data_IF_628517276184
#
_entry.id   IF_628517276184
#
_cell.length_a   1.000
_cell.length_b   1.000
_cell.length_c   1.000
_cell.angle_alpha   90.00
_cell.angle_beta   90.00
_cell.angle_gamma   90.00
#
_symmetry.space_group_name_H-M   'P 1'
#
loop_
_entity.id
_entity.type
_entity.pdbx_description
1 polymer ?
#
# COMPACT_ATOMS: atom_id res chain seq x y z
N UNK A 1 6.71 -4.55 6.08
CA UNK A 1 5.40 -4.25 6.22
C UNK A 1 5.07 -4.15 5.39
N UNK A 2 5.45 -2.66 3.91
CA UNK A 2 4.65 -3.14 2.90
C UNK A 2 5.04 -3.59 2.11
N UNK A 3 6.32 -3.93 2.03
CA UNK A 3 7.17 -5.23 1.25
C UNK A 3 6.72 -6.34 1.24
N UNK A 4 6.44 -7.21 2.00
CA UNK A 4 5.11 -8.55 1.97
C UNK A 4 3.72 -8.11 1.32
N UNK A 5 3.82 -6.87 0.42
CA UNK A 5 2.31 -6.77 -0.54
C UNK A 5 2.73 -7.96 -1.91
N UNK A 6 3.86 -7.76 -2.41
CA UNK A 6 3.85 -9.03 -3.48
C UNK A 6 3.79 -10.11 -3.15
N UNK A 7 3.72 -10.77 -2.23
CA UNK A 7 3.39 -11.99 -1.45
C UNK A 7 1.88 -11.77 -1.24
N UNK A 8 1.39 -11.17 -0.42
CA UNK A 8 0.18 -11.02 0.34
C UNK A 8 -0.64 -10.98 -1.49
N UNK A 9 -0.76 -10.25 -1.80
CA UNK A 9 -1.56 -9.58 -2.81
C UNK A 9 -1.63 -10.71 -4.46
N UNK A 10 -0.43 -11.34 -4.68
CA UNK A 10 -0.07 -11.83 -5.90
C UNK A 10 -0.60 -13.44 -5.64
N UNK A 11 -0.41 -13.50 -4.32
CA UNK A 11 -1.01 -15.15 -3.99
C UNK A 11 -2.85 -15.26 -3.59
N UNK A 12 -3.28 -13.87 -3.92
CA UNK A 12 -4.72 -14.05 -3.84
C UNK A 12 -5.37 -13.30 -5.24
N UNK A 13 -5.45 -14.55 -5.39
CA UNK A 13 -7.08 -14.82 -7.10
C UNK A 13 -7.50 -13.62 -6.46
N UNK A 14 -8.82 -13.71 -5.25
CA UNK A 14 -9.53 -12.62 -5.55
C UNK A 14 -9.13 -11.28 -5.24
N UNK A 15 -7.80 -10.55 -4.47
CA UNK A 15 -7.78 -9.48 -4.95
C UNK A 15 -7.30 -8.78 -6.26
N UNK A 16 -6.74 -10.01 -6.86
CA UNK A 16 -6.13 -9.77 -8.79
C UNK A 16 -7.14 -9.83 -9.16
N UNK A 17 -8.02 -10.56 -9.35
CA UNK A 17 -9.79 -9.95 -9.89
C UNK A 17 -9.78 -8.68 -9.89
N UNK A 18 -10.07 -8.51 -9.00
CA UNK A 18 -10.73 -7.23 -8.42
C UNK A 18 -9.51 -6.04 -8.71
N UNK A 19 -8.57 -6.04 -8.59
CA UNK A 19 -7.61 -5.28 -9.21
C UNK A 19 -7.44 -5.37 -10.44
N UNK A 20 -7.81 -6.46 -11.37
CA UNK A 20 -7.35 -6.63 -12.60
C UNK A 20 -7.27 -5.47 -13.88
N UNK A 21 -8.28 -4.37 -13.39
CA UNK A 21 -7.73 -3.10 -14.36
C UNK A 21 -7.21 -1.59 -13.90
N UNK A 22 -6.64 -2.21 -12.62
CA UNK A 22 -5.53 -1.35 -12.01
C UNK A 22 -4.03 -1.43 -12.55
N UNK A 23 -3.36 -0.73 -13.26
CA UNK A 23 -2.37 -0.59 -13.78
C UNK A 23 -1.41 1.03 -13.34
N UNK A 24 -0.80 1.26 -12.46
CA UNK A 24 -0.20 2.06 -11.71
C UNK A 24 0.87 1.83 -10.38
N UNK A 25 1.51 3.42 -10.75
CA UNK A 25 2.76 3.32 -9.39
C UNK A 25 2.08 4.57 -8.58
N UNK A 26 2.17 3.72 -7.33
CA UNK A 26 1.73 4.70 -6.03
C UNK A 26 2.64 4.80 -4.88
N UNK A 27 2.23 5.86 -4.07
CA UNK A 27 3.58 5.97 -2.91
C UNK A 27 2.69 5.29 -1.51
N UNK A 28 3.36 5.00 -0.74
CA UNK A 28 3.06 4.69 0.29
C UNK A 28 3.97 5.45 1.62
N UNK A 29 3.66 5.72 2.33
CA UNK A 29 4.13 6.62 3.94
C UNK A 29 3.96 5.59 5.04
N UNK A 30 4.88 5.47 5.94
CA UNK A 30 4.80 4.75 7.55
C UNK A 30 5.56 5.59 8.05
N UNK A 31 4.91 6.78 8.54
CA UNK A 31 6.23 7.76 9.74
C UNK A 31 6.97 8.31 8.53
N UNK A 32 7.91 7.87 8.25
CA UNK A 32 9.52 8.89 7.67
C UNK A 32 9.52 7.64 6.42
N UNK A 33 9.17 6.12 6.37
CA UNK A 33 9.70 5.38 5.29
C UNK A 33 8.50 5.54 4.06
N UNK A 34 9.33 5.64 3.03
CA UNK A 34 8.51 5.82 2.03
C UNK A 34 8.86 4.48 1.20
N UNK A 35 7.54 4.23 0.32
CA UNK A 35 7.74 2.85 -0.71
C UNK A 35 6.61 3.22 -2.21
N UNK A 36 7.75 3.18 -3.11
CA UNK A 36 6.56 2.94 -4.25
C UNK A 36 6.19 1.58 -5.03
N UNK A 37 4.84 1.55 -5.19
CA UNK A 37 4.45 0.18 -5.05
C UNK A 37 3.96 0.56 -6.53
N UNK A 38 4.17 -0.66 -7.15
CA UNK A 38 4.24 -1.15 -8.74
C UNK A 38 3.10 -1.68 -9.02
N UNK A 39 1.91 -1.64 -10.18
CA UNK A 39 1.19 -2.39 -10.01
C UNK A 39 0.62 -2.65 -11.62
N UNK A 40 0.66 -3.72 -11.81
CA UNK A 40 0.31 -3.79 -13.14
C UNK A 40 -0.99 -4.79 -13.42
N UNK A 41 -2.05 -4.88 -14.20
CA UNK A 41 -3.22 -5.81 -14.02
C UNK A 41 -3.68 -6.68 -12.58
N UNK A 42 -3.48 -5.62 -11.13
CA UNK A 42 -3.62 -6.01 -10.20
C UNK A 42 -2.89 -6.95 -9.21
N UNK A 43 -1.54 -7.17 -9.89
CA UNK A 43 -0.61 -7.91 -9.38
C UNK A 43 0.28 -6.88 -9.09
N UNK A 44 1.15 -7.15 -7.80
CA UNK A 44 2.30 -6.04 -7.62
C UNK A 44 3.23 -6.82 -7.79
N UNK A 45 4.14 -5.81 -8.99
CA UNK A 45 5.20 -6.29 -9.79
C UNK A 45 6.72 -5.95 -8.89
N UNK A 46 6.48 -5.00 -7.99
CA UNK A 46 7.62 -4.74 -7.33
C UNK A 46 7.40 -3.60 -5.90
N UNK A 47 7.69 -3.56 -5.03
CA UNK A 47 7.82 -2.35 -3.93
C UNK A 47 9.01 -2.07 -3.93
N UNK A 48 9.72 -1.01 -3.80
CA UNK A 48 11.27 -0.22 -3.45
C UNK A 48 10.79 0.64 -2.20
N UNK A 49 11.66 0.52 -1.52
CA UNK A 49 11.81 0.94 -0.47
C UNK A 49 12.92 2.51 -0.47
N UNK A 50 12.38 3.48 0.06
CA UNK A 50 13.21 5.10 -0.36
C UNK A 50 14.00 5.40 0.95
N UNK A 51 15.01 6.47 0.99
CA UNK A 51 13.82 7.72 0.72
C UNK A 51 14.27 7.74 -1.48
N UNK A 52 13.04 8.35 -1.70
CA UNK A 52 13.12 8.61 -3.22
C UNK A 52 13.42 10.45 -3.29
N UNK A 53 14.24 10.83 -4.66
CA UNK A 53 14.58 12.20 -4.60
C UNK A 53 13.31 12.27 -5.97
N UNK A 54 12.06 13.07 -6.07
CA UNK A 54 11.15 13.20 -7.19
C UNK A 54 10.85 12.15 -7.66
N UNK A 55 10.33 10.92 -7.16
CA UNK A 55 9.48 10.02 -8.09
C UNK A 55 8.67 10.20 -8.37
N UNK A 56 8.43 9.44 -9.31
CA UNK A 56 6.69 9.68 -10.55
C UNK A 56 5.57 8.82 -9.77
N UNK A 57 4.56 9.07 -9.57
CA UNK A 57 3.86 8.36 -9.08
C UNK A 57 2.61 8.77 -9.31
N UNK A 58 1.49 8.27 -9.22
CA UNK A 58 0.09 9.26 -9.76
C UNK A 58 -1.04 9.39 -7.91
N UNK A 59 -0.43 8.79 -7.17
CA UNK A 59 -1.00 9.14 -5.85
C UNK A 59 -0.23 8.46 -4.61
N UNK A 60 -0.62 9.01 -3.38
CA UNK A 60 0.09 9.10 -2.29
C UNK A 60 -0.87 8.70 -0.96
N UNK A 61 -0.95 7.35 -0.25
CA UNK A 61 -1.20 7.37 1.00
C UNK A 61 -0.13 7.42 2.30
N UNK A 62 -0.74 8.02 3.06
CA UNK A 62 0.48 8.52 3.82
C UNK A 62 -0.27 8.24 5.72
N UNK A 63 0.57 7.94 6.33
CA UNK A 63 0.35 7.76 7.44
C UNK A 63 1.15 7.62 8.62
N UNK A 64 1.04 8.34 9.90
CA UNK A 64 1.83 8.01 10.73
C UNK A 64 2.06 6.51 11.05
N UNK A 65 3.19 5.62 11.51
CA UNK A 65 2.93 4.81 12.19
C UNK A 65 1.93 3.70 13.11
N UNK A 66 1.67 4.49 14.21
CA UNK A 66 0.63 4.90 15.20
C UNK A 66 -0.47 4.69 14.12
N UNK A 67 -0.90 5.35 12.88
CA UNK A 67 -2.36 5.22 12.34
C UNK A 67 -2.44 4.15 11.94
N UNK A 68 -1.37 3.61 10.92
CA UNK A 68 -1.28 2.27 10.30
C UNK A 68 -1.63 1.33 11.42
N UNK A 69 -1.06 1.24 12.52
CA UNK A 69 -1.05 -0.06 13.40
C UNK A 69 -2.51 0.40 13.95
N UNK A 70 -3.73 1.58 14.14
CA UNK A 70 -4.49 1.27 14.04
C UNK A 70 -5.79 0.88 13.21
N UNK A 71 -5.54 1.49 11.70
CA UNK A 71 -6.13 1.12 10.60
C UNK A 71 -6.15 -0.28 9.98
N UNK A 72 -5.29 -0.76 10.49
CA UNK A 72 -5.33 -2.39 10.11
C UNK A 72 -5.72 -3.51 11.61
N UNK A 73 -6.28 -2.72 12.86
CA UNK A 73 -7.08 -3.70 13.76
C UNK A 73 -8.27 -4.38 12.88
N UNK A 74 -8.92 -5.31 12.69
CA UNK A 74 -9.64 -6.15 12.25
C UNK A 74 -11.17 -5.24 13.01
N UNK A 75 -10.88 -4.72 14.32
CA UNK A 75 -11.95 -4.30 14.54
C UNK A 75 -11.48 -2.86 14.84
N UNK A 76 -11.76 -1.61 14.09
CA UNK A 76 -11.57 -0.40 15.07
C UNK A 76 -12.23 0.00 16.09
N UNK A 77 -11.00 1.19 17.08
CA UNK A 77 -11.31 1.06 18.13
C UNK A 77 -12.73 2.40 18.28
N UNK A 78 -13.70 2.61 19.27
CA UNK A 78 -14.47 4.27 18.71
C UNK A 78 -13.72 5.09 18.38
N UNK A 79 -14.23 5.27 17.50
CA UNK A 79 -13.51 6.86 16.50
C UNK A 79 -12.99 6.47 15.39
N UNK A 80 -12.31 5.48 15.44
CA UNK A 80 -10.93 4.74 14.07
C UNK A 80 -11.85 4.30 12.93
N UNK A 81 -13.48 4.48 12.61
CA UNK A 81 -14.16 3.69 11.92
C UNK A 81 -13.78 4.44 10.28
N UNK A 82 -13.27 5.66 10.37
CA UNK A 82 -13.15 6.53 9.30
C UNK A 82 -11.22 6.96 9.13
N UNK A 83 -10.25 6.39 9.71
CA UNK A 83 -9.19 6.33 9.78
C UNK A 83 -8.53 5.24 8.73
#
# INVERSE_FOLDING_TARGET
MIEKLPELVNNNEALIRRGRWLNDVFLVEVGEIQYLVHVAAGRIECVETGPFVMPSWTFAIRGSEAMWRRFWKSVPAPGDNDL
#
